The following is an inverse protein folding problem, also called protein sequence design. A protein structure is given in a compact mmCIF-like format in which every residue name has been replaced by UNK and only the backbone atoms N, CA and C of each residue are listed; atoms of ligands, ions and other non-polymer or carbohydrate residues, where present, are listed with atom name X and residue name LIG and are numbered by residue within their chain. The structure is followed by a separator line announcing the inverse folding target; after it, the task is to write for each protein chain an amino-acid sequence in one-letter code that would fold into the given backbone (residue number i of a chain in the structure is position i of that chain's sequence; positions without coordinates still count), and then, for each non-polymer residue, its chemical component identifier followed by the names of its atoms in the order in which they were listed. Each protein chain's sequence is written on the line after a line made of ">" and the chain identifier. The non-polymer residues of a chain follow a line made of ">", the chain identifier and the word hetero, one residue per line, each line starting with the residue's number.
data_IF_502772302804
#
_entry.id   IF_502772302804
#
_cell.length_a   1.000
_cell.length_b   1.000
_cell.length_c   1.000
_cell.angle_alpha   90.00
_cell.angle_beta   90.00
_cell.angle_gamma   90.00
#
_symmetry.space_group_name_H-M   'P 1'
#
loop_
_entity.id
_entity.type
_entity.pdbx_description
1 polymer ?
#
# COMPACT_ATOMS: atom_id res chain seq x y z
N UNK A 1 25.93 15.40 -1.02
CA UNK A 1 25.41 14.36 -1.57
C UNK A 1 26.06 13.01 -0.90
N UNK A 2 24.85 12.85 0.50
CA UNK A 2 24.63 11.56 1.27
C UNK A 2 23.78 10.73 0.82
N UNK A 3 23.90 9.56 0.13
CA UNK A 3 23.25 8.81 -0.01
C UNK A 3 22.70 7.90 1.31
N UNK A 4 21.05 8.00 1.82
CA UNK A 4 20.63 7.98 2.85
C UNK A 4 20.55 6.22 2.34
N UNK A 5 21.40 5.45 3.78
CA UNK A 5 21.45 3.84 3.33
C UNK A 5 20.05 3.58 4.29
N UNK A 6 19.01 3.76 3.88
CA UNK A 6 17.75 3.21 4.40
C UNK A 6 18.14 1.93 4.06
N UNK A 7 17.80 1.18 5.11
CA UNK A 7 17.82 -0.09 5.36
C UNK A 7 16.27 -0.93 5.30
N UNK A 8 15.83 -0.61 3.73
CA UNK A 8 14.52 -1.50 3.94
C UNK A 8 14.27 -3.04 4.01
N UNK A 9 14.64 -3.78 4.91
CA UNK A 9 15.04 -4.89 5.96
C UNK A 9 13.87 -4.98 6.55
N UNK A 10 13.23 -3.83 7.08
CA UNK A 10 12.15 -3.90 7.62
C UNK A 10 11.35 -2.84 7.61
N UNK A 11 10.38 -2.48 6.70
CA UNK A 11 9.18 -1.74 6.62
C UNK A 11 8.25 -2.04 8.07
N UNK A 12 8.23 -1.31 9.12
CA UNK A 12 7.60 -1.96 10.02
C UNK A 12 5.85 -1.38 9.92
N UNK A 13 4.74 -1.88 9.74
CA UNK A 13 3.36 -1.32 9.28
C UNK A 13 2.96 -0.55 10.03
N UNK A 14 3.57 -0.23 11.02
CA UNK A 14 2.98 1.05 12.01
C UNK A 14 3.26 2.48 11.54
N UNK A 15 4.06 2.56 10.28
CA UNK A 15 4.57 3.62 9.53
C UNK A 15 3.27 4.07 8.37
N UNK A 16 2.64 2.80 8.30
CA UNK A 16 1.28 2.91 6.96
C UNK A 16 -0.06 3.34 7.52
N UNK A 17 0.26 3.53 8.82
CA UNK A 17 -1.14 4.34 9.53
C UNK A 17 -1.28 5.58 9.46
N UNK A 18 -0.22 6.32 8.98
CA UNK A 18 0.18 8.36 9.37
C UNK A 18 -0.48 8.51 8.08
N UNK A 19 0.49 8.00 7.37
CA UNK A 19 0.29 8.89 5.79
C UNK A 19 -0.61 8.52 4.99
N UNK A 20 -1.53 7.38 5.23
CA UNK A 20 -2.82 6.66 4.55
C UNK A 20 -3.97 7.34 4.54
N UNK A 21 -4.03 8.64 5.74
CA UNK A 21 -5.29 9.39 5.56
C UNK A 21 -4.82 10.85 6.30
N UNK A 22 -3.76 11.12 5.95
CA UNK A 22 -3.56 12.87 6.33
C UNK A 22 -3.49 13.79 5.01
N UNK A 23 -4.12 13.02 3.98
CA UNK A 23 -4.70 13.64 2.76
C UNK A 23 -6.02 13.94 3.19
N UNK A 24 -6.47 14.55 3.37
CA UNK A 24 -8.10 15.22 3.73
C UNK A 24 -8.38 14.65 5.08
N UNK A 25 -8.11 15.49 6.50
CA UNK A 25 -9.47 15.77 6.97
C UNK A 25 -9.92 17.20 7.19
N UNK A 26 -10.53 17.57 6.32
CA UNK A 26 -11.30 18.37 6.54
C UNK A 26 -12.65 17.85 6.52
N UNK A 27 -13.73 18.77 7.71
CA UNK A 27 -14.97 17.94 8.21
C UNK A 27 -15.46 17.77 6.53
N UNK A 28 -15.58 18.07 5.93
CA UNK A 28 -16.43 17.74 4.12
C UNK A 28 -15.57 16.42 3.71
N UNK A 29 -14.61 15.88 4.17
CA UNK A 29 -14.47 14.59 3.19
C UNK A 29 -14.24 13.55 4.51
N UNK A 30 -15.08 12.50 3.89
CA UNK A 30 -15.69 11.71 5.02
C UNK A 30 -14.58 10.59 6.22
N UNK A 31 -15.46 10.52 6.98
CA UNK A 31 -14.83 10.22 8.08
C UNK A 31 -14.37 8.33 7.47
N UNK A 32 -12.72 8.30 7.58
CA UNK A 32 -12.71 6.76 7.21
C UNK A 32 -12.25 6.02 9.12
N UNK A 33 -13.13 5.00 8.57
CA UNK A 33 -13.62 4.25 10.29
C UNK A 33 -12.10 3.63 10.49
N UNK A 34 -11.74 3.37 11.73
CA UNK A 34 -10.45 2.83 12.58
C UNK A 34 -10.59 1.42 11.99
N UNK A 35 -12.07 0.39 11.77
CA UNK A 35 -12.46 -0.76 10.86
C UNK A 35 -11.95 -0.54 9.90
N UNK A 36 -11.88 0.30 8.93
CA UNK A 36 -11.44 0.52 7.25
C UNK A 36 -10.09 -0.26 7.04
N UNK A 37 -9.25 1.29 8.06
CA UNK A 37 -7.88 1.21 8.73
C UNK A 37 -7.01 -0.04 9.07
N UNK A 38 -7.96 -0.96 9.98
CA UNK A 38 -7.28 -2.06 10.96
C UNK A 38 -7.82 -3.30 8.96
N UNK A 39 -8.49 -2.88 8.49
CA UNK A 39 -9.04 -4.03 7.24
C UNK A 39 -7.99 -3.62 6.40
N UNK A 40 -7.46 -2.40 5.83
CA UNK A 40 -6.68 -2.71 4.92
C UNK A 40 -4.98 -3.23 4.98
N UNK A 41 -4.72 -2.69 6.44
CA UNK A 41 -3.73 -3.23 7.15
C UNK A 41 -3.58 -4.35 7.25
N UNK A 42 -4.41 -5.41 7.43
CA UNK A 42 -4.43 -6.93 7.72
C UNK A 42 -4.22 -7.15 5.74
N UNK A 43 -5.17 -6.71 5.15
CA UNK A 43 -5.03 -7.24 3.73
C UNK A 43 -3.27 -7.17 3.29
N UNK A 44 -2.83 -5.66 3.69
CA UNK A 44 -1.69 -5.83 3.26
C UNK A 44 -0.43 -6.60 3.72
N UNK A 45 -0.73 -6.91 5.14
CA UNK A 45 0.19 -7.64 5.87
C UNK A 45 -0.10 -9.31 5.74
N UNK A 46 -1.09 -9.68 5.10
CA UNK A 46 -1.42 -10.92 4.27
C UNK A 46 -1.04 -11.16 3.31
N UNK A 47 -0.04 -10.04 2.60
CA UNK A 47 0.63 -10.40 1.24
C UNK A 47 1.81 -11.23 1.01
N UNK A 48 2.27 -11.63 0.48
CA UNK A 48 3.92 -12.21 0.30
C UNK A 48 4.38 -11.00 0.19
N UNK A 49 5.40 -11.13 0.95
CA UNK A 49 6.71 -9.93 1.24
C UNK A 49 6.77 -8.89 -0.18
N UNK A 50 7.29 -9.85 -0.93
CA UNK A 50 8.23 -9.21 -1.74
C UNK A 50 6.88 -8.14 -2.69
N UNK A 51 5.83 -8.74 -2.56
CA UNK A 51 4.52 -7.93 -3.42
C UNK A 51 4.05 -6.52 -2.29
N UNK A 52 4.22 -7.14 -1.01
CA UNK A 52 3.86 -6.08 0.32
C UNK A 52 4.67 -4.82 -0.30
N UNK A 53 6.49 -5.24 -0.15
CA UNK A 53 7.65 -4.69 -0.19
C UNK A 53 7.31 -3.76 -1.11
N UNK A 54 7.25 -4.01 -2.57
CA UNK A 54 7.07 -3.11 -4.13
C UNK A 54 5.50 -2.76 -3.64
N UNK A 55 4.68 -2.58 -3.36
CA UNK A 55 3.11 -2.13 -3.03
C UNK A 55 3.20 -0.15 -2.31
N UNK A 56 4.12 -1.31 -0.84
CA UNK A 56 4.36 0.02 0.04
C UNK A 56 5.35 1.36 -0.76
N UNK A 57 6.50 0.71 -1.45
CA UNK A 57 7.22 1.27 -1.68
C UNK A 57 6.80 2.34 -2.85
N UNK A 58 6.11 1.81 -3.19
CA UNK A 58 5.24 2.43 -4.43
C UNK A 58 4.08 4.03 -4.00
N UNK A 59 2.98 3.21 -3.27
CA UNK A 59 1.80 3.62 -2.81
C UNK A 59 1.86 4.63 -1.72
N UNK A 60 2.94 4.17 -0.97
CA UNK A 60 3.06 4.97 0.45
C UNK A 60 4.38 5.85 0.72
N UNK A 61 5.52 5.13 -0.37
CA UNK A 61 6.67 6.26 0.26
C UNK A 61 6.71 7.26 -1.23
N UNK A 62 5.93 6.36 -2.15
CA UNK A 62 5.38 7.71 -3.40
C UNK A 62 7.08 7.08 -4.44
N UNK A 63 7.70 6.11 -4.50
CA UNK A 63 8.52 6.31 -4.96
C UNK A 63 8.37 5.82 -6.82
N UNK A 64 9.38 5.39 -7.64
CA UNK A 64 9.12 5.12 -9.21
C UNK A 64 9.14 3.31 -9.13
N UNK A 65 8.66 3.06 -10.28
CA UNK A 65 9.34 1.68 -10.39
C UNK A 65 10.81 1.23 -10.49
N UNK A 66 10.90 2.45 -11.11
CA UNK A 66 12.71 2.45 -11.08
C UNK A 66 13.80 2.17 -10.32
N UNK A 67 12.89 3.28 -9.63
CA UNK A 67 13.49 3.37 -7.71
C UNK A 67 13.65 2.24 -7.10
N UNK A 68 12.35 1.85 -7.35
CA UNK A 68 12.02 0.54 -6.49
C UNK A 68 12.78 -1.12 -7.33
N UNK A 69 12.56 -0.95 -8.60
CA UNK A 69 13.63 -1.64 -9.39
C UNK A 69 15.29 -1.63 -8.52
N UNK A 70 15.89 -0.66 -8.49
CA UNK A 70 17.17 -0.79 -7.96
C UNK A 70 17.21 -0.31 -6.37
N UNK A 71 16.43 -0.34 -5.39
CA UNK A 71 16.39 -0.67 -4.32
C UNK A 71 16.35 -1.97 -4.19
N UNK A 72 15.63 -2.52 -4.76
CA UNK A 72 15.21 -4.19 -4.26
C UNK A 72 16.29 -5.28 -4.94
N UNK A 73 16.84 -4.48 -6.27
CA UNK A 73 17.79 -5.66 -7.11
C UNK A 73 17.19 -6.46 -8.03
N UNK A 74 16.04 -5.59 -8.62
CA UNK A 74 15.26 -6.71 -9.78
C UNK A 74 15.07 -5.89 -10.80
N UNK A 75 14.40 -6.31 -11.92
CA UNK A 75 14.43 -5.47 -13.31
C UNK A 75 12.84 -4.54 -12.79
N UNK A 76 12.80 -3.77 -13.61
CA UNK A 76 11.78 -2.92 -13.39
C UNK A 76 10.71 -4.20 -13.67
N UNK A 77 10.42 -4.60 -14.65
CA UNK A 77 9.26 -5.49 -15.27
C UNK A 77 9.27 -6.02 -14.17
N UNK A 78 9.94 -6.59 -12.96
CA UNK A 78 9.41 -7.68 -11.92
C UNK A 78 8.91 -6.83 -11.17
N UNK A 79 9.03 -5.56 -11.07
CA UNK A 79 8.12 -4.97 -10.47
C UNK A 79 7.19 -4.07 -10.64
N UNK A 80 6.79 -3.98 -12.11
CA UNK A 80 5.64 -4.01 -12.74
C UNK A 80 4.48 -5.13 -12.40
N UNK A 81 5.33 -6.32 -12.30
CA UNK A 81 4.54 -7.97 -12.41
C UNK A 81 4.39 -7.83 -10.77
N UNK A 82 5.15 -7.66 -9.75
CA UNK A 82 5.09 -7.83 -8.42
C UNK A 82 3.68 -6.48 -7.99
N UNK A 83 4.03 -5.69 -8.23
CA UNK A 83 2.84 -4.16 -8.18
C UNK A 83 1.45 -4.96 -8.73
N UNK A 84 1.10 -5.26 -9.68
CA UNK A 84 0.25 -5.56 -10.64
C UNK A 84 -0.59 -6.79 -9.54
N UNK A 85 0.05 -7.97 -9.22
CA UNK A 85 0.02 -8.98 -8.26
C UNK A 85 -0.52 -8.13 -6.83
N UNK A 86 0.12 -7.27 -6.33
CA UNK A 86 -0.30 -7.03 -5.61
C UNK A 86 -1.37 -5.88 -4.99
N UNK A 87 -1.48 -5.36 -6.17
CA UNK A 87 -2.75 -4.76 -6.24
C UNK A 87 -4.07 -5.38 -6.79
N UNK A 88 -3.88 -6.77 -7.17
CA UNK A 88 -5.34 -8.06 -7.53
C UNK A 88 -5.24 -9.02 -6.19
N UNK A 89 -3.70 -9.43 -5.53
CA UNK A 89 -4.39 -9.90 -4.30
C UNK A 89 -5.79 -8.91 -3.42
N UNK A 90 -5.07 -7.43 -2.79
CA UNK A 90 -5.46 -6.80 -1.93
C UNK A 90 -7.20 -6.45 -2.39
N UNK A 91 -7.50 -6.22 -4.00
CA UNK A 91 -8.78 -6.18 -4.47
C UNK A 91 -9.63 -8.05 -4.60
N UNK A 92 -9.05 -8.29 -4.48
CA UNK A 92 -9.46 -9.84 -3.92
C UNK A 92 -9.96 -10.23 -2.72
N UNK A 93 -8.96 -9.94 -2.09
CA UNK A 93 -8.94 -9.81 -0.27
C UNK A 93 -10.51 -8.52 0.49
N UNK A 94 -10.61 -7.90 -0.49
CA UNK A 94 -11.70 -6.43 -0.86
C UNK A 94 -13.07 -7.09 -0.80
N UNK A 95 -12.81 -8.00 -1.73
CA UNK A 95 -14.43 -8.79 -2.43
C UNK A 95 -14.68 -9.82 -1.50
N UNK A 96 -14.03 -10.50 -0.41
CA UNK A 96 -13.71 -11.42 0.14
C UNK A 96 -14.33 -10.97 1.34
N UNK A 97 -14.18 -9.54 1.68
CA UNK A 97 -15.07 -8.73 3.09
C UNK A 97 -16.52 -8.64 3.03
N UNK A 98 -17.24 -8.32 4.40
CA UNK A 98 -17.97 -8.22 4.14
C UNK A 98 -18.32 -6.56 5.04
N UNK A 99 -17.94 -5.59 3.64
CA UNK A 99 -18.16 -4.38 4.15
C UNK A 99 -19.07 -3.93 3.33
N UNK A 100 -19.04 -2.34 3.59
CA UNK A 100 -20.78 -1.62 2.19
C UNK A 100 -19.97 -1.17 1.55
N UNK A 101 -20.83 -1.02 1.10
CA UNK A 101 -20.20 -0.30 -0.68
C UNK A 101 -19.49 0.82 -0.73
N UNK A 102 -19.77 1.84 0.19
CA UNK A 102 -19.14 2.90 0.42
C UNK A 102 -17.55 2.74 0.64
N UNK A 103 -17.26 1.95 1.88
CA UNK A 103 -16.05 1.49 1.72
C UNK A 103 -15.08 1.03 1.00
N UNK A 104 -15.69 0.17 0.72
CA UNK A 104 -15.20 -0.65 -0.40
C UNK A 104 -14.71 -0.08 -1.90
N UNK A 105 -15.49 0.86 -1.87
CA UNK A 105 -15.18 2.21 -3.09
C UNK A 105 -13.83 2.79 -3.04
N UNK A 106 -14.31 3.79 -1.51
CA UNK A 106 -12.86 4.15 -0.77
C UNK A 106 -11.57 3.90 -1.25
N UNK A 107 -11.79 1.88 -0.45
CA UNK A 107 -10.35 1.12 -0.71
C UNK A 107 -9.65 1.38 -1.85
N UNK A 108 -10.57 0.83 -2.95
CA UNK A 108 -10.63 0.96 -3.95
C UNK A 108 -10.02 2.61 -5.15
N UNK A 109 -10.78 3.42 -4.36
CA UNK A 109 -9.86 4.67 -5.07
C UNK A 109 -8.59 4.69 -4.52
N UNK A 110 -8.19 4.48 -3.52
CA UNK A 110 -7.02 4.77 -2.73
C UNK A 110 -6.07 4.39 -3.48
N UNK A 111 -6.36 2.74 -3.86
CA UNK A 111 -5.55 1.57 -4.56
C UNK A 111 -5.28 1.92 -5.81
N UNK A 112 -6.23 2.80 -6.49
CA UNK A 112 -5.62 2.66 -8.51
C UNK A 112 -5.48 4.04 -8.48
#
# INVERSE_FOLDING_TARGET
>A
MKRKEVRWDYLTLEDVHDDLFHCSVTPETTIVSKEEISLIHSIIKSLPEKRRNVLMLIKYHGLKNKEVAEILGVSVKTVDNHLAAAIRDVLEALQKQDIDSGSRMRLISWLL
#
